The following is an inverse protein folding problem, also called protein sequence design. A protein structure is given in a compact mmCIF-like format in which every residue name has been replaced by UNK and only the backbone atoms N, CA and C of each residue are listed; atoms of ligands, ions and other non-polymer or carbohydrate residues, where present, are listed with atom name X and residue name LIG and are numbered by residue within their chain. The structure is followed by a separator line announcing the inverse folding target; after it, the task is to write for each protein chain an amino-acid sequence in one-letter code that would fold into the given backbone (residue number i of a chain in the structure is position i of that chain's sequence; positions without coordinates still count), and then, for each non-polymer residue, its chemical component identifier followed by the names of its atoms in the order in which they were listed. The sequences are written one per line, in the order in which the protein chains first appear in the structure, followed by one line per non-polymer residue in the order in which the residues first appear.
data_IF_732374337888
#
_entry.id   IF_732374337888
#
_cell.length_a   1.000
_cell.length_b   1.000
_cell.length_c   1.000
_cell.angle_alpha   90.00
_cell.angle_beta   90.00
_cell.angle_gamma   90.00
#
_symmetry.space_group_name_H-M   'P 1'
#
loop_
_entity.id
_entity.type
_entity.pdbx_description
1 polymer ?
#
# COMPACT_ATOMS: atom_id res chain seq x y z
N UNK A 1 68.32 3.37 21.96
CA UNK A 1 67.51 2.02 21.23
C UNK A 1 65.95 2.36 21.52
N UNK A 2 65.47 1.95 22.66
CA UNK A 2 64.41 2.06 23.35
C UNK A 2 63.30 3.38 23.06
N UNK A 3 64.01 4.68 23.10
CA UNK A 3 63.51 5.93 22.74
C UNK A 3 63.02 6.13 21.12
N UNK A 4 64.24 5.67 20.46
CA UNK A 4 63.89 5.56 19.09
C UNK A 4 62.82 4.81 18.30
N UNK A 5 62.31 3.65 19.37
CA UNK A 5 61.59 2.74 18.71
C UNK A 5 60.15 3.42 19.21
N UNK A 6 60.06 3.80 20.22
CA UNK A 6 58.83 4.51 20.53
C UNK A 6 58.81 5.91 19.54
N UNK A 7 59.47 6.79 19.66
CA UNK A 7 58.66 7.71 18.09
C UNK A 7 58.83 7.05 16.93
N UNK A 8 59.75 5.73 16.05
CA UNK A 8 58.61 5.68 15.09
C UNK A 8 57.89 5.01 15.15
N UNK A 9 56.99 4.50 16.64
CA UNK A 9 56.12 3.63 16.31
C UNK A 9 54.73 4.63 16.75
N UNK A 10 55.28 5.79 17.55
CA UNK A 10 54.27 7.49 17.34
C UNK A 10 53.78 7.73 15.76
N UNK A 11 55.09 7.64 15.17
CA UNK A 11 54.84 8.62 14.08
C UNK A 11 53.86 7.32 13.27
N UNK A 12 53.99 6.45 13.22
CA UNK A 12 53.56 5.17 12.32
C UNK A 12 51.74 5.46 12.77
N UNK A 13 51.41 5.05 14.01
CA UNK A 13 50.14 5.53 14.52
C UNK A 13 49.62 6.72 14.39
N UNK A 14 50.16 7.68 14.56
CA UNK A 14 49.60 9.19 13.42
C UNK A 14 49.46 8.90 12.16
N UNK A 15 50.24 8.45 11.16
CA UNK A 15 50.20 8.22 9.89
C UNK A 15 48.56 7.34 9.80
N UNK A 16 48.31 6.88 10.46
CA UNK A 16 47.06 5.43 9.93
C UNK A 16 45.52 6.25 10.63
N UNK A 17 45.81 7.03 11.45
CA UNK A 17 45.05 7.79 11.76
C UNK A 17 44.20 9.18 10.70
N UNK A 18 44.99 9.56 10.10
CA UNK A 18 44.64 10.96 8.43
C UNK A 18 43.88 9.68 7.50
N UNK A 19 44.82 8.70 7.11
CA UNK A 19 44.28 7.46 6.48
C UNK A 19 42.79 7.19 6.65
N UNK A 20 42.48 6.95 7.64
CA UNK A 20 41.07 6.50 7.92
C UNK A 20 40.11 7.84 7.33
N UNK A 21 40.57 8.92 7.66
CA UNK A 21 39.48 10.01 7.89
C UNK A 21 39.29 10.79 6.78
N UNK A 22 40.34 10.47 5.32
CA UNK A 22 40.61 10.68 4.06
C UNK A 22 39.57 10.12 3.05
N UNK A 23 38.81 8.79 3.91
CA UNK A 23 37.70 8.35 2.94
C UNK A 23 36.60 8.64 3.01
N UNK A 24 36.74 9.65 1.99
CA UNK A 24 35.24 10.28 1.30
C UNK A 24 34.13 8.56 0.95
N UNK A 25 32.92 8.68 1.25
CA UNK A 25 32.30 7.93 0.88
C UNK A 25 31.87 8.35 -0.80
N UNK A 26 32.40 7.38 -1.74
CA UNK A 26 31.75 7.52 -3.05
C UNK A 26 30.69 7.38 -3.66
N UNK A 27 30.34 8.56 -3.63
CA UNK A 27 28.65 9.24 -3.94
C UNK A 27 28.72 8.63 -5.45
N UNK A 28 28.08 7.75 -5.30
CA UNK A 28 27.69 7.15 -7.21
C UNK A 28 26.40 7.58 -7.59
N UNK A 29 26.10 8.55 -8.22
CA UNK A 29 25.36 9.42 -8.81
C UNK A 29 24.64 8.72 -10.31
N UNK A 30 23.63 8.29 -10.35
CA UNK A 30 23.08 8.01 -11.77
C UNK A 30 21.89 7.81 -12.17
N UNK A 31 20.73 7.48 -13.14
CA UNK A 31 19.54 7.99 -13.18
C UNK A 31 18.44 6.36 -13.09
N UNK A 32 17.51 7.12 -12.43
CA UNK A 32 16.51 5.95 -11.97
C UNK A 32 15.63 6.56 -13.30
N UNK A 33 15.01 4.87 -13.84
CA UNK A 33 13.80 5.18 -14.52
C UNK A 33 12.31 4.02 -14.16
N UNK A 34 11.54 5.05 -13.40
CA UNK A 34 10.50 4.29 -13.44
C UNK A 34 9.39 4.49 -14.16
N UNK A 35 8.76 2.93 -14.75
CA UNK A 35 7.54 2.64 -15.81
C UNK A 35 7.08 1.73 -15.17
N UNK A 36 5.41 2.51 -15.11
CA UNK A 36 4.22 1.61 -15.03
C UNK A 36 3.10 2.01 -15.60
N UNK A 37 1.86 1.37 -15.47
CA UNK A 37 0.79 1.86 -15.99
C UNK A 37 0.14 2.44 -14.67
N UNK A 38 -0.97 3.49 -15.20
CA UNK A 38 -1.96 4.38 -14.07
C UNK A 38 -2.63 3.43 -14.41
N UNK A 39 -3.49 3.05 -13.45
CA UNK A 39 -5.16 1.95 -13.45
C UNK A 39 -5.43 2.34 -12.65
N UNK A 40 -6.69 2.39 -12.64
CA UNK A 40 -7.84 2.72 -11.58
C UNK A 40 -7.89 1.65 -10.69
N UNK A 41 -7.58 1.43 -9.46
CA UNK A 41 -7.78 0.19 -8.32
C UNK A 41 -8.75 0.15 -8.16
N UNK A 42 -8.93 -1.20 -7.69
CA UNK A 42 -10.62 -1.61 -6.89
C UNK A 42 -11.09 -0.78 -6.20
N UNK A 43 -12.43 -0.45 -5.87
CA UNK A 43 -12.65 0.24 -4.72
C UNK A 43 -12.75 -0.15 -3.33
N UNK A 44 -12.36 0.73 -2.51
CA UNK A 44 -12.20 0.37 -1.36
C UNK A 44 -13.67 0.21 -0.72
N UNK A 45 -14.34 -0.43 -0.18
CA UNK A 45 -15.54 -0.97 0.64
C UNK A 45 -15.16 -1.08 2.23
N UNK A 46 -16.14 0.19 3.12
CA UNK A 46 -15.89 0.36 4.36
C UNK A 46 -17.25 -0.57 5.00
N UNK A 47 -17.29 -1.43 5.86
CA UNK A 47 -18.89 -1.81 6.55
C UNK A 47 -19.18 -1.50 7.97
N UNK A 48 -20.18 -0.99 8.18
CA UNK A 48 -20.82 -1.10 9.34
C UNK A 48 -21.75 -2.32 9.66
N UNK A 49 -22.89 -1.98 10.67
CA UNK A 49 -23.66 -3.13 10.72
C UNK A 49 -24.95 -3.26 9.87
N UNK A 50 -25.11 -2.76 8.54
CA UNK A 50 -25.96 -2.69 8.29
C UNK A 50 -25.72 -1.75 6.77
N UNK A 51 -24.76 -1.13 6.60
CA UNK A 51 -24.29 -0.49 5.62
C UNK A 51 -23.13 -0.88 5.10
N UNK A 52 -22.90 -1.04 3.23
CA UNK A 52 -21.29 -0.51 2.57
C UNK A 52 -21.80 0.45 1.95
N UNK A 53 -20.07 1.52 2.49
CA UNK A 53 -19.73 2.41 1.72
C UNK A 53 -18.64 1.99 0.81
N UNK A 54 -18.69 2.61 -0.77
CA UNK A 54 -17.80 2.69 -1.51
C UNK A 54 -17.39 3.06 -1.84
N UNK A 55 -16.09 3.17 -1.79
CA UNK A 55 -15.38 4.35 -2.32
C UNK A 55 -14.44 4.02 -3.58
N UNK A 56 -14.81 4.64 -4.92
CA UNK A 56 -14.28 4.25 -6.04
C UNK A 56 -13.18 5.42 -6.27
N UNK A 57 -11.84 4.97 -6.64
CA UNK A 57 -11.35 6.12 -7.78
C UNK A 57 -11.18 6.03 -9.28
N UNK A 58 -11.88 7.26 -10.17
CA UNK A 58 -12.04 7.06 -11.34
C UNK A 58 -10.92 8.69 -11.64
N UNK A 59 -10.50 9.05 -12.92
CA UNK A 59 -10.17 9.60 -13.88
C UNK A 59 -9.65 10.71 -12.62
N UNK A 60 -8.63 10.45 -11.38
CA UNK A 60 -8.10 11.35 -10.67
C UNK A 60 -9.11 11.58 -9.10
N UNK A 61 -10.41 11.04 -9.00
CA UNK A 61 -11.43 11.62 -8.66
C UNK A 61 -12.04 10.46 -7.92
N UNK A 62 -12.41 10.81 -6.63
CA UNK A 62 -13.24 9.55 -5.74
C UNK A 62 -14.48 9.65 -5.34
N UNK A 63 -15.34 8.84 -5.93
CA UNK A 63 -16.92 8.64 -6.14
C UNK A 63 -17.44 7.62 -4.76
N UNK A 64 -17.81 8.33 -3.72
CA UNK A 64 -18.42 7.55 -2.66
C UNK A 64 -19.90 7.54 -3.33
N UNK A 65 -20.39 6.19 -3.03
CA UNK A 65 -21.93 5.63 -2.52
C UNK A 65 -22.12 4.94 -1.76
N UNK A 66 -23.12 4.89 -0.49
CA UNK A 66 -23.55 3.85 0.62
C UNK A 66 -24.55 3.23 0.35
N UNK A 67 -24.60 2.20 0.73
CA UNK A 67 -25.94 1.08 0.31
C UNK A 67 -26.42 0.55 1.26
N UNK A 68 -27.19 0.06 1.85
CA UNK A 68 -27.91 -1.24 2.86
C UNK A 68 -27.35 -2.56 2.52
N UNK A 69 -26.96 -3.26 3.34
CA UNK A 69 -26.77 -4.76 3.34
C UNK A 69 -27.44 -5.66 3.75
N UNK A 70 -28.34 -5.00 4.48
CA UNK A 70 -29.48 -5.96 4.62
C UNK A 70 -30.29 -6.54 3.29
N UNK A 71 -30.85 -7.57 3.05
CA UNK A 71 -31.41 -7.88 2.48
C UNK A 71 -33.12 -7.80 2.74
N UNK A 72 -34.23 -7.73 1.83
CA UNK A 72 -35.45 -7.91 1.82
C UNK A 72 -35.76 -9.35 2.14
N UNK A 73 -35.04 -10.00 1.83
CA UNK A 73 -35.61 -11.69 1.89
C UNK A 73 -34.26 -13.02 2.01
N UNK A 74 -33.70 -13.68 2.68
CA UNK A 74 -32.56 -14.55 2.52
C UNK A 74 -32.30 -15.07 0.98
N UNK A 75 -33.59 -15.77 0.04
CA UNK A 75 -33.74 -16.09 -0.95
C UNK A 75 -32.85 -15.33 -2.13
N UNK A 76 -33.00 -13.61 -1.60
CA UNK A 76 -33.38 -12.61 -2.45
C UNK A 76 -31.41 -11.89 -2.44
N UNK A 77 -30.67 -12.32 -3.83
CA UNK A 77 -28.99 -11.28 -3.64
C UNK A 77 -29.83 -9.95 -4.04
N UNK A 78 -29.14 -9.26 -3.56
CA UNK A 78 -29.22 -7.32 -3.82
C UNK A 78 -27.49 -7.12 -4.58
N UNK A 79 -28.10 -6.43 -5.66
CA UNK A 79 -27.18 -5.88 -6.80
C UNK A 79 -27.08 -4.66 -7.02
N UNK A 80 -25.94 -3.87 -6.10
CA UNK A 80 -25.56 -2.73 -6.40
C UNK A 80 -24.73 -2.15 -7.78
N UNK A 81 -24.79 -1.32 -8.12
CA UNK A 81 -23.91 -0.66 -9.27
C UNK A 81 -23.08 0.31 -8.43
N UNK A 82 -21.70 0.03 -8.58
CA UNK A 82 -20.53 0.93 -8.33
C UNK A 82 -20.89 1.73 -8.57
N UNK A 83 -20.45 3.06 -7.67
CA UNK A 83 -20.01 4.42 -8.25
C UNK A 83 -19.59 4.70 -9.71
N UNK A 84 -20.63 5.43 -10.46
CA UNK A 84 -19.87 5.76 -11.76
C UNK A 84 -19.89 4.38 -13.10
N UNK A 85 -20.84 3.57 -12.43
CA UNK A 85 -20.35 2.71 -13.59
C UNK A 85 -19.46 1.51 -13.51
N UNK A 86 -18.93 1.41 -12.43
CA UNK A 86 -17.42 0.91 -12.44
C UNK A 86 -17.45 -0.46 -12.27
N UNK A 87 -18.33 -1.01 -12.08
CA UNK A 87 -19.00 -2.31 -11.69
C UNK A 87 -20.49 -2.41 -11.19
N UNK A 88 -20.03 -3.72 -10.85
CA UNK A 88 -21.54 -4.58 -9.46
C UNK A 88 -21.18 -4.87 -8.34
N UNK A 89 -21.47 -5.17 -7.20
CA UNK A 89 -21.54 -5.51 -6.31
C UNK A 89 -23.02 -6.58 -6.14
N UNK A 90 -22.87 -8.14 -5.39
CA UNK A 90 -23.71 -8.77 -5.48
C UNK A 90 -23.45 -9.38 -4.04
N UNK A 91 -24.50 -9.21 -3.57
CA UNK A 91 -24.82 -9.41 -1.64
C UNK A 91 -25.38 -11.32 -1.34
N UNK A 92 -25.06 -11.50 -1.35
CA UNK A 92 -25.43 -13.54 -1.08
C UNK A 92 -25.48 -13.37 0.53
N UNK A 93 -26.44 -13.65 1.16
CA UNK A 93 -26.44 -14.29 2.82
C UNK A 93 -26.39 -16.06 2.77
N UNK A 94 -25.61 -16.23 3.16
CA UNK A 94 -24.44 -18.18 3.61
C UNK A 94 -25.41 -18.55 4.50
N UNK A 95 -26.46 -18.06 5.58
CA UNK A 95 -27.20 -18.68 6.81
C UNK A 95 -28.33 -17.03 6.89
N UNK A 96 -29.69 -18.47 7.37
CA UNK A 96 -31.22 -17.32 7.20
C UNK A 96 -30.86 -16.96 8.55
N UNK A 97 -29.80 -16.55 9.40
CA UNK A 97 -29.84 -15.47 10.60
C UNK A 97 -28.80 -14.59 10.28
N UNK A 98 -28.64 -14.19 8.95
CA UNK A 98 -27.95 -12.97 7.95
C UNK A 98 -26.38 -12.55 9.02
N UNK A 99 -26.08 -13.62 9.34
CA UNK A 99 -24.41 -13.25 10.16
C UNK A 99 -23.47 -13.41 8.94
N UNK A 100 -23.27 -14.12 7.95
CA UNK A 100 -22.28 -14.40 7.28
C UNK A 100 -22.80 -14.25 6.33
N UNK A 101 -22.21 -13.14 5.18
CA UNK A 101 -22.80 -12.93 4.02
C UNK A 101 -21.28 -12.87 2.96
N UNK A 102 -21.81 -13.55 1.30
CA UNK A 102 -20.50 -13.46 0.24
C UNK A 102 -20.96 -11.66 -0.24
N UNK A 103 -20.14 -11.12 -0.54
CA UNK A 103 -19.96 -9.70 -1.53
C UNK A 103 -19.08 -10.00 -2.82
N UNK A 104 -19.66 -10.58 -4.18
CA UNK A 104 -19.15 -10.71 -5.26
C UNK A 104 -19.02 -9.18 -5.81
N UNK A 105 -17.73 -8.86 -6.22
CA UNK A 105 -17.61 -7.47 -6.76
C UNK A 105 -17.08 -8.17 -7.75
N UNK A 106 -17.48 -7.11 -9.42
CA UNK A 106 -17.29 -7.57 -10.34
C UNK A 106 -17.24 -5.98 -10.90
N UNK A 107 -15.93 -5.65 -11.67
CA UNK A 107 -15.66 -4.57 -12.27
C UNK A 107 -15.70 -4.71 -13.74
N UNK A 108 -15.99 -3.95 -14.47
CA UNK A 108 -16.38 -3.81 -16.00
C UNK A 108 -15.10 -3.28 -16.54
#
# INVERSE_FOLDING_TARGET
MKKYLTILCSLLVSSSISFAWASTAQQTTGQIYVRGAIVDPACEINFTLDQAEYQCYKNNKVFTSTQSIFPTSFEQSSSIILPQNMGKAEIRWMDGAEKNGLINVQYF
#
